data_IF_321954218921
#
_entry.id   IF_321954218921
#
_cell.length_a   1.000
_cell.length_b   1.000
_cell.length_c   1.000
_cell.angle_alpha   90.00
_cell.angle_beta   90.00
_cell.angle_gamma   90.00
#
_symmetry.space_group_name_H-M   'P 1'
#
loop_
_entity.id
_entity.type
_entity.pdbx_description
1 polymer ?
#
# COMPACT_ATOMS: atom_id res chain seq x y z
N UNK A 1 29.19 -28.61 -49.86
CA UNK A 1 28.21 -29.00 -49.48
C UNK A 1 28.57 -28.66 -47.86
N UNK A 2 28.80 -27.70 -47.34
CA UNK A 2 28.87 -27.51 -45.67
C UNK A 2 28.07 -25.94 -44.78
N UNK A 3 27.63 -25.36 -45.39
CA UNK A 3 26.33 -24.62 -44.97
C UNK A 3 25.18 -25.57 -43.90
N UNK A 4 24.66 -26.52 -44.10
CA UNK A 4 23.69 -26.98 -43.41
C UNK A 4 23.81 -27.33 -42.05
N UNK A 5 25.32 -27.97 -41.70
CA UNK A 5 25.81 -27.97 -40.32
C UNK A 5 26.31 -26.84 -39.65
N UNK A 6 26.19 -25.59 -40.18
CA UNK A 6 26.82 -24.72 -39.37
C UNK A 6 24.77 -23.57 -38.86
N UNK A 7 24.03 -23.82 -39.92
CA UNK A 7 22.94 -23.01 -39.53
C UNK A 7 22.77 -23.66 -38.06
N UNK A 8 22.29 -25.41 -38.47
CA UNK A 8 22.16 -26.13 -36.81
C UNK A 8 22.38 -25.68 -35.68
N UNK A 9 23.94 -25.35 -36.00
CA UNK A 9 24.65 -25.16 -34.75
C UNK A 9 24.67 -23.88 -33.84
N UNK A 10 24.17 -23.06 -35.47
CA UNK A 10 23.75 -21.52 -34.36
C UNK A 10 22.34 -21.22 -34.23
N UNK A 11 21.58 -22.06 -34.92
CA UNK A 11 20.08 -22.14 -34.39
C UNK A 11 20.41 -22.73 -32.68
N UNK A 12 20.87 -24.15 -32.74
CA UNK A 12 21.17 -24.85 -31.45
C UNK A 12 22.04 -23.43 -29.99
N UNK A 13 22.49 -23.16 -30.86
CA UNK A 13 23.02 -21.73 -29.68
C UNK A 13 21.95 -20.83 -29.38
N UNK A 14 21.46 -20.35 -30.21
CA UNK A 14 20.42 -19.23 -30.18
C UNK A 14 19.53 -19.87 -28.93
N UNK A 15 18.59 -21.20 -29.15
CA UNK A 15 17.50 -21.93 -28.23
C UNK A 15 18.49 -21.62 -26.94
N UNK A 16 19.67 -22.29 -26.60
CA UNK A 16 20.25 -23.06 -25.50
C UNK A 16 20.76 -21.45 -24.96
N UNK A 17 21.18 -20.35 -25.17
CA UNK A 17 21.01 -19.33 -24.39
C UNK A 17 19.90 -18.56 -24.39
N UNK A 18 18.43 -18.34 -24.92
CA UNK A 18 17.63 -18.23 -24.93
C UNK A 18 16.84 -19.25 -23.65
N UNK A 19 16.84 -20.68 -23.46
CA UNK A 19 16.49 -21.18 -22.29
C UNK A 19 17.55 -20.83 -21.14
N UNK A 20 18.78 -20.65 -21.06
CA UNK A 20 19.52 -20.40 -19.86
C UNK A 20 19.06 -18.77 -19.82
N UNK A 21 18.73 -17.76 -20.59
CA UNK A 21 18.45 -16.10 -19.94
C UNK A 21 16.97 -16.73 -19.07
N UNK A 22 16.20 -17.14 -19.88
CA UNK A 22 14.49 -18.02 -19.00
C UNK A 22 15.17 -18.44 -17.57
N UNK A 23 15.49 -19.41 -17.38
CA UNK A 23 15.76 -19.99 -16.18
C UNK A 23 16.42 -18.98 -15.11
N UNK A 24 17.42 -18.60 -15.99
CA UNK A 24 17.86 -16.71 -15.03
C UNK A 24 17.06 -15.89 -14.51
N UNK A 25 16.11 -15.31 -15.43
CA UNK A 25 15.33 -14.78 -15.06
C UNK A 25 14.30 -15.05 -13.95
N UNK A 26 13.91 -16.77 -14.27
CA UNK A 26 12.56 -17.19 -13.60
C UNK A 26 13.87 -17.38 -12.29
N UNK A 27 14.87 -17.91 -12.23
CA UNK A 27 16.03 -18.08 -10.91
C UNK A 27 15.56 -16.40 -10.06
N UNK A 28 15.83 -15.64 -10.61
CA UNK A 28 15.82 -13.61 -9.81
C UNK A 28 14.44 -13.51 -9.41
N UNK A 29 13.50 -13.78 -9.87
CA UNK A 29 11.85 -13.78 -9.69
C UNK A 29 12.14 -14.89 -8.61
N UNK A 30 12.50 -15.87 -8.45
CA UNK A 30 12.27 -17.08 -7.26
C UNK A 30 13.28 -16.17 -6.21
N UNK A 31 14.14 -15.65 -6.18
CA UNK A 31 15.49 -15.86 -4.91
C UNK A 31 14.94 -14.39 -4.91
N UNK A 32 13.78 -13.47 -5.32
CA UNK A 32 13.58 -12.23 -4.66
C UNK A 32 12.37 -12.73 -3.98
N UNK A 33 11.87 -13.88 -3.52
CA UNK A 33 10.41 -14.26 -2.88
C UNK A 33 10.95 -13.81 -1.16
N UNK A 34 10.45 -12.64 -0.63
CA UNK A 34 10.80 -12.47 0.96
C UNK A 34 10.60 -13.86 1.53
N UNK A 35 11.60 -14.24 2.07
CA UNK A 35 12.04 -15.22 3.20
C UNK A 35 10.53 -15.97 3.84
N UNK A 36 9.95 -16.66 4.41
CA UNK A 36 9.04 -16.72 5.00
C UNK A 36 9.21 -17.29 6.10
N UNK A 37 8.68 -16.20 7.25
CA UNK A 37 8.92 -16.52 8.82
C UNK A 37 8.38 -16.94 8.82
N UNK A 38 9.48 -18.26 9.76
CA UNK A 38 9.54 -20.12 10.22
C UNK A 38 8.98 -19.78 11.62
N UNK A 39 7.70 -19.84 12.10
CA UNK A 39 7.12 -19.85 13.38
C UNK A 39 7.59 -20.99 13.81
N UNK A 40 8.61 -21.10 14.60
CA UNK A 40 9.57 -22.41 15.63
C UNK A 40 8.64 -21.77 16.98
N UNK A 41 7.47 -22.83 16.77
CA UNK A 41 6.91 -22.63 18.30
C UNK A 41 8.33 -23.39 19.32
N UNK A 42 8.98 -22.22 20.02
CA UNK A 42 9.62 -22.46 21.31
C UNK A 42 9.12 -21.71 22.30
N UNK A 43 8.71 -22.14 23.19
CA UNK A 43 7.88 -22.10 24.58
C UNK A 43 9.36 -22.25 25.58
N UNK A 44 9.71 -20.68 26.09
CA UNK A 44 10.46 -20.88 26.98
C UNK A 44 10.44 -19.30 27.83
N UNK A 45 10.07 -19.32 28.66
CA UNK A 45 9.72 -18.32 29.10
C UNK A 45 10.96 -17.57 30.09
N UNK A 46 10.58 -16.13 29.66
CA UNK A 46 11.32 -15.03 30.68
C UNK A 46 10.74 -14.02 30.81
N UNK A 47 10.01 -13.64 31.68
CA UNK A 47 9.40 -12.40 32.18
C UNK A 47 10.31 -11.13 32.09
N UNK A 48 9.68 -9.87 31.74
CA UNK A 48 10.21 -8.75 31.34
C UNK A 48 8.98 -7.99 31.58
N UNK A 49 8.81 -7.11 32.64
CA UNK A 49 7.84 -6.40 32.77
C UNK A 49 7.96 -5.25 31.77
N UNK A 50 7.36 -5.12 30.42
CA UNK A 50 6.86 -3.70 30.32
C UNK A 50 5.40 -4.10 29.85
N UNK A 51 4.57 -3.25 30.78
CA UNK A 51 2.88 -3.20 30.09
C UNK A 51 2.68 -2.65 29.19
N UNK A 52 3.00 -3.18 27.69
CA UNK A 52 2.30 -2.94 26.39
C UNK A 52 1.01 -3.56 26.73
N UNK A 53 0.33 -2.64 26.91
CA UNK A 53 -0.64 -3.03 26.85
C UNK A 53 -1.62 -3.81 25.22
N UNK A 54 -1.19 -4.79 25.33
CA UNK A 54 -1.70 -5.68 24.30
C UNK A 54 -3.34 -5.69 24.24
N UNK A 55 -3.79 -4.17 23.43
CA UNK A 55 -5.13 -3.90 23.33
C UNK A 55 -5.50 -5.20 22.15
N UNK A 56 -6.32 -6.11 22.11
CA UNK A 56 -6.63 -6.78 21.05
C UNK A 56 -7.46 -6.02 20.12
N UNK A 57 -6.58 -6.01 18.72
CA UNK A 57 -6.39 -5.41 17.37
C UNK A 57 -7.65 -5.71 16.91
N UNK A 58 -8.93 -5.65 17.24
CA UNK A 58 -10.36 -5.99 16.76
C UNK A 58 -11.71 -5.19 16.70
N UNK A 59 -11.23 -3.89 17.50
CA UNK A 59 -11.91 -2.81 17.36
C UNK A 59 -11.60 -1.22 17.26
N UNK A 60 -10.59 -1.34 15.88
CA UNK A 60 -10.15 0.06 15.66
C UNK A 60 -10.84 -0.08 14.25
N UNK A 61 -11.84 1.16 14.12
CA UNK A 61 -12.87 1.18 13.44
C UNK A 61 -12.06 2.07 12.33
N UNK A 62 -11.99 1.67 10.70
CA UNK A 62 -11.60 2.61 9.69
C UNK A 62 -12.85 3.47 9.49
N UNK A 63 -13.82 3.59 9.85
CA UNK A 63 -14.96 4.32 8.97
C UNK A 63 -15.34 3.05 7.53
N UNK A 64 -16.39 3.55 6.98
CA UNK A 64 -16.77 2.82 6.34
C UNK A 64 -16.03 3.14 4.68
N UNK A 65 -15.39 4.13 4.57
CA UNK A 65 -14.48 4.38 3.35
C UNK A 65 -13.26 3.74 3.67
N UNK A 66 -12.62 3.72 4.76
CA UNK A 66 -11.45 3.10 5.12
C UNK A 66 -11.53 1.77 4.95
N UNK A 67 -12.32 1.11 5.69
CA UNK A 67 -13.15 -0.46 4.95
C UNK A 67 -13.23 -0.97 4.09
N UNK A 68 -13.27 0.38 3.00
CA UNK A 68 -13.75 -0.20 1.47
C UNK A 68 -12.97 -0.11 0.77
N UNK A 69 -11.92 0.43 1.41
CA UNK A 69 -10.25 0.86 0.49
C UNK A 69 -9.45 -0.77 1.04
N UNK A 70 -9.90 -1.02 2.37
CA UNK A 70 -8.88 -2.25 2.40
C UNK A 70 -9.56 -3.38 2.10
N UNK A 71 -11.10 -3.61 2.04
CA UNK A 71 -11.51 -4.35 1.11
C UNK A 71 -11.59 -4.72 -0.13
N UNK A 72 -11.09 -3.39 -0.80
CA UNK A 72 -10.55 -3.23 -2.34
C UNK A 72 -9.12 -4.38 -2.93
N UNK A 73 -8.08 -4.27 -1.56
CA UNK A 73 -7.12 -5.04 -1.65
C UNK A 73 -7.38 -6.23 -1.84
N UNK A 74 -6.15 -7.24 -2.18
CA UNK A 74 -6.38 -9.01 -1.76
C UNK A 74 -5.50 -8.62 -0.68
N UNK A 75 -6.11 -9.88 0.50
CA UNK A 75 -6.15 -9.68 2.17
C UNK A 75 -4.36 -10.17 2.15
N UNK A 76 -4.56 -11.50 1.24
CA UNK A 76 -3.06 -12.17 0.92
C UNK A 76 -2.10 -12.07 0.83
N UNK A 77 -1.97 -10.60 0.30
CA UNK A 77 -0.77 -9.78 -0.21
C UNK A 77 -0.25 -8.74 0.97
N UNK A 78 1.36 -8.90 0.90
CA UNK A 78 1.61 -7.80 2.12
C UNK A 78 1.74 -6.24 1.11
N UNK A 79 0.37 -5.50 1.69
CA UNK A 79 0.11 -4.09 1.48
C UNK A 79 0.61 -3.04 2.72
N UNK A 80 0.73 -1.67 2.33
CA UNK A 80 0.72 -0.92 3.40
C UNK A 80 -0.47 0.21 2.56
N UNK A 81 -1.25 0.45 3.06
CA UNK A 81 -2.61 1.88 2.63
C UNK A 81 -1.83 2.76 3.66
N UNK A 82 -2.08 3.96 3.25
CA UNK A 82 -2.14 5.42 3.85
C UNK A 82 -3.98 5.54 3.71
N UNK A 83 -4.61 5.31 4.88
CA UNK A 83 -5.93 5.44 4.75
C UNK A 83 -6.38 6.60 5.37
N UNK A 84 -7.13 7.87 4.17
CA UNK A 84 -7.88 9.03 5.54
C UNK A 84 -8.60 8.52 6.65
N UNK A 85 -8.23 9.42 7.36
CA UNK A 85 -9.47 9.39 8.56
C UNK A 85 -10.92 10.21 8.13
N UNK A 86 -11.59 9.55 8.41
CA UNK A 86 -13.47 9.86 8.29
C UNK A 86 -13.64 11.33 8.18
N UNK A 87 -12.47 12.29 9.35
CA UNK A 87 -12.46 13.43 8.93
C UNK A 87 -12.10 14.13 8.14
N UNK A 88 -10.87 13.44 7.32
CA UNK A 88 -10.15 13.70 6.09
C UNK A 88 -11.48 13.45 4.94
N UNK A 89 -11.82 12.45 4.59
CA UNK A 89 -13.13 12.29 4.07
C UNK A 89 -13.72 12.92 3.84
N UNK A 90 -14.41 13.37 4.64
CA UNK A 90 -15.82 14.72 4.54
C UNK A 90 -15.06 15.91 4.30
N UNK A 91 -13.51 16.16 4.73
CA UNK A 91 -13.00 17.69 4.92
C UNK A 91 -12.42 18.03 3.21
N UNK A 92 -11.91 16.87 2.63
CA UNK A 92 -11.41 16.96 1.88
C UNK A 92 -11.71 16.29 0.34
N UNK A 93 -12.70 15.10 0.34
CA UNK A 93 -13.49 14.63 -0.89
C UNK A 93 -14.70 14.85 -0.12
N UNK A 94 -15.18 15.39 0.67
CA UNK A 94 -16.99 15.78 0.87
C UNK A 94 -17.51 14.13 0.83
N UNK A 95 -16.87 13.34 1.16
CA UNK A 95 -18.13 12.14 1.35
C UNK A 95 -18.24 11.98 2.78
N UNK A 96 -19.57 11.37 2.77
CA UNK A 96 -20.06 11.44 3.85
C UNK A 96 -21.03 9.70 4.29
N UNK A 97 -20.69 9.15 5.12
CA UNK A 97 -21.45 8.42 4.61
C UNK A 97 -22.92 7.55 4.64
N UNK A 98 -23.57 9.01 5.23
CA UNK A 98 -25.05 8.95 5.34
C UNK A 98 -25.54 9.79 3.34
N UNK A 99 -24.46 10.17 2.89
CA UNK A 99 -24.99 10.55 1.63
C UNK A 99 -24.10 9.84 0.64
N UNK A 100 -22.75 9.83 0.64
CA UNK A 100 -22.23 8.83 -0.37
C UNK A 100 -22.34 7.60 -0.82
N UNK A 101 -22.74 7.13 0.17
CA UNK A 101 -22.98 5.40 -0.01
C UNK A 101 -24.68 4.88 -0.04
N UNK A 102 -25.44 6.06 -0.36
CA UNK A 102 -27.27 5.88 -1.03
C UNK A 102 -26.93 5.31 -2.59
N UNK A 103 -27.59 4.52 -3.29
CA UNK A 103 -27.23 3.68 -4.37
C UNK A 103 -27.01 4.83 -5.67
N UNK A 104 -27.68 5.80 -5.48
CA UNK A 104 -27.69 6.69 -7.21
C UNK A 104 -26.38 7.15 -6.83
N UNK A 105 -25.50 7.45 -5.24
CA UNK A 105 -24.17 7.60 -5.24
C UNK A 105 -23.23 6.85 -5.58
N UNK A 106 -23.09 5.80 -5.25
CA UNK A 106 -22.69 4.86 -4.54
C UNK A 106 -21.26 4.85 -5.69
N UNK A 107 -21.76 4.48 -6.98
CA UNK A 107 -20.79 4.29 -8.30
C UNK A 107 -19.96 5.80 -8.33
N UNK A 108 -20.23 6.61 -7.72
CA UNK A 108 -18.92 8.36 -7.97
C UNK A 108 -18.23 7.89 -6.87
N UNK A 109 -18.70 7.74 -6.12
CA UNK A 109 -18.11 7.35 -4.49
C UNK A 109 -17.06 5.87 -4.41
N UNK A 110 -17.53 5.10 -5.05
CA UNK A 110 -16.50 4.11 -5.10
C UNK A 110 -15.41 4.38 -6.33
N UNK A 111 -15.89 5.15 -7.44
CA UNK A 111 -15.24 5.65 -8.00
C UNK A 111 -13.60 6.74 -7.40
N UNK A 112 -14.13 7.46 -6.83
CA UNK A 112 -13.38 8.25 -6.07
C UNK A 112 -12.23 7.54 -4.86
N UNK A 113 -12.79 6.59 -4.11
CA UNK A 113 -12.16 5.78 -3.28
C UNK A 113 -11.69 5.06 -3.42
N UNK A 114 -11.61 4.31 -5.14
CA UNK A 114 -10.76 3.77 -5.73
C UNK A 114 -9.47 4.84 -6.30
N UNK A 115 -9.84 5.97 -6.70
CA UNK A 115 -9.10 6.64 -7.34
C UNK A 115 -7.59 6.98 -6.32
N UNK A 116 -8.55 7.34 -4.78
CA UNK A 116 -7.17 7.72 -3.69
C UNK A 116 -6.90 6.25 -3.47
N UNK A 117 -6.95 5.46 -3.45
CA UNK A 117 -6.48 3.94 -3.34
C UNK A 117 -5.43 4.04 -3.79
N UNK A 118 -5.06 4.11 -5.41
CA UNK A 118 -4.12 4.15 -6.23
C UNK A 118 -3.20 4.77 -5.86
N UNK A 119 -3.50 5.88 -5.52
CA UNK A 119 -2.40 6.95 -4.70
C UNK A 119 -1.80 6.73 -3.26
N UNK A 120 -2.62 5.85 -2.40
CA UNK A 120 -2.33 5.73 -1.16
C UNK A 120 -2.08 4.53 -1.11
N UNK A 121 -1.89 3.91 -1.69
CA UNK A 121 -1.28 1.93 -1.28
C UNK A 121 0.63 1.65 -2.00
N UNK A 122 1.16 1.34 -1.51
CA UNK A 122 2.27 0.79 -1.54
C UNK A 122 2.59 -0.80 -1.72
N UNK A 123 2.57 -1.63 -2.59
CA UNK A 123 2.58 -2.95 -2.69
C UNK A 123 3.92 -3.59 -2.01
N UNK A 124 3.69 -3.15 -0.46
CA UNK A 124 5.00 -3.90 0.38
C UNK A 124 4.19 -3.60 1.67
N UNK A 125 4.88 -4.48 2.29
CA UNK A 125 4.72 -4.10 4.33
C UNK A 125 5.84 -3.25 4.40
N UNK A 126 5.21 -1.70 4.96
CA UNK A 126 6.25 -0.81 5.55
C UNK A 126 5.29 -0.35 7.40
N UNK A 127 6.12 -0.39 8.26
CA UNK A 127 5.51 -0.16 9.61
C UNK A 127 6.79 1.22 10.22
N UNK A 128 6.06 1.62 10.67
CA UNK A 128 6.70 2.69 12.02
C UNK A 128 7.93 2.42 12.39
N UNK A 129 8.13 1.15 12.33
CA UNK A 129 9.60 0.74 13.22
C UNK A 129 11.04 0.59 12.04
N UNK A 130 10.38 0.35 10.93
CA UNK A 130 11.55 0.17 9.33
C UNK A 130 12.07 1.57 9.18
N UNK A 131 11.27 2.87 9.73
CA UNK A 131 11.19 4.12 9.19
C UNK A 131 12.48 4.63 10.60
N UNK A 132 13.97 5.41 9.80
CA UNK A 132 14.37 6.12 11.07
C UNK A 132 13.95 7.23 11.08
N UNK A 133 14.44 7.96 12.37
CA UNK A 133 13.82 9.41 12.52
C UNK A 133 14.70 10.29 11.49
N UNK A 134 14.13 11.16 11.28
CA UNK A 134 14.63 12.25 10.02
C UNK A 134 15.14 11.55 8.90
N UNK A 135 15.14 10.41 8.48
CA UNK A 135 15.38 9.91 7.25
C UNK A 135 13.73 9.71 6.32
N UNK A 136 13.72 10.27 4.91
CA UNK A 136 12.78 10.34 4.13
C UNK A 136 12.46 8.95 3.10
N UNK A 137 12.11 8.45 2.73
CA UNK A 137 12.18 7.17 1.83
C UNK A 137 11.13 7.19 0.80
N UNK A 138 11.75 7.65 -0.67
CA UNK A 138 10.59 7.03 -1.48
C UNK A 138 10.24 6.41 -1.94
N UNK A 139 8.60 6.07 -1.88
CA UNK A 139 8.10 4.96 -3.01
C UNK A 139 7.06 5.01 -3.77
N UNK A 140 6.64 4.26 -4.75
CA UNK A 140 5.56 4.32 -5.50
C UNK A 140 4.36 4.04 -5.18
N UNK A 141 3.42 4.63 -5.29
CA UNK A 141 2.11 4.04 -4.99
C UNK A 141 1.50 2.85 -6.64
N UNK A 142 0.14 2.34 -6.05
CA UNK A 142 -0.54 1.28 -6.78
C UNK A 142 -0.20 2.47 -8.12
N UNK A 143 -0.38 3.62 -8.67
CA UNK A 143 -0.61 4.29 -9.30
C UNK A 143 0.77 4.60 -10.02
N UNK A 144 1.60 4.68 -9.62
CA UNK A 144 2.79 5.10 -9.36
C UNK A 144 3.27 6.73 -9.20
N UNK A 145 2.41 7.12 -8.22
CA UNK A 145 2.93 8.30 -7.83
C UNK A 145 3.39 8.02 -6.44
N UNK A 146 4.67 9.06 -6.46
CA UNK A 146 5.51 9.04 -5.50
C UNK A 146 4.78 9.79 -4.18
N UNK A 147 5.17 8.72 -3.23
CA UNK A 147 5.14 8.42 -2.18
C UNK A 147 6.34 9.13 -1.52
N UNK A 148 6.39 10.60 -0.62
CA UNK A 148 7.30 10.40 0.57
C UNK A 148 7.61 10.09 1.85
N UNK A 149 7.76 9.23 2.24
CA UNK A 149 7.51 9.17 3.48
C UNK A 149 8.56 9.09 5.05
N UNK A 150 8.55 9.57 5.83
CA UNK A 150 9.42 9.88 6.78
C UNK A 150 8.66 9.67 8.47
N UNK A 151 9.11 9.67 9.46
CA UNK A 151 9.02 9.90 10.72
C UNK A 151 9.03 10.70 11.51
N UNK A 152 8.17 11.41 12.05
CA UNK A 152 8.19 12.65 12.72
C UNK A 152 8.86 12.36 14.22
N UNK A 153 8.92 13.04 14.98
CA UNK A 153 9.00 13.16 16.69
C UNK A 153 8.87 12.57 17.64
N UNK A 154 7.27 11.91 17.29
CA UNK A 154 6.08 11.81 18.00
C UNK A 154 6.56 10.08 17.67
N UNK A 155 6.78 9.50 16.83
CA UNK A 155 7.20 8.46 15.84
C UNK A 155 5.84 8.09 15.26
N UNK A 156 5.33 8.90 14.35
CA UNK A 156 4.26 8.94 13.72
C UNK A 156 4.52 9.13 12.40
N UNK A 157 4.17 8.26 11.25
CA UNK A 157 4.39 8.66 9.88
C UNK A 157 3.96 9.78 8.93
N UNK A 158 4.35 10.56 8.24
CA UNK A 158 4.21 11.28 7.86
C UNK A 158 4.24 11.11 5.93
N UNK A 159 3.56 11.16 5.20
CA UNK A 159 3.40 11.16 3.58
C UNK A 159 3.09 12.36 2.87
N UNK A 160 4.06 13.01 1.94
CA UNK A 160 3.64 14.30 1.58
C UNK A 160 3.43 15.05 1.94
N UNK A 161 3.69 15.01 3.58
CA UNK A 161 3.25 16.66 4.79
C UNK A 161 2.21 15.98 5.16
N UNK A 162 1.44 15.13 4.79
CA UNK A 162 0.36 14.87 5.66
C UNK A 162 0.36 14.12 6.64
N UNK A 163 0.90 14.27 8.21
CA UNK A 163 1.02 13.60 9.45
C UNK A 163 -0.34 12.69 9.53
N UNK A 164 -0.08 11.44 9.99
CA UNK A 164 -1.10 9.70 10.16
C UNK A 164 -1.18 10.35 11.83
N UNK A 165 -2.29 10.02 12.54
CA UNK A 165 -3.12 10.22 13.36
C UNK A 165 -2.80 8.55 13.72
N UNK A 166 -2.71 7.62 13.19
CA UNK A 166 -2.47 6.49 14.04
C UNK A 166 -1.53 5.31 12.95
N UNK A 167 -0.97 4.87 13.12
CA UNK A 167 0.43 3.86 12.84
C UNK A 167 -0.08 2.22 12.80
N UNK A 168 0.78 1.43 11.94
CA UNK A 168 0.77 0.03 12.04
C UNK A 168 -0.50 -0.43 12.84
N UNK A 169 -1.73 -0.46 12.16
CA UNK A 169 -2.68 -0.96 12.18
C UNK A 169 -2.90 -2.59 11.25
N UNK A 170 -2.72 -3.24 12.25
CA UNK A 170 -2.59 -4.47 10.79
C UNK A 170 -3.84 -5.10 10.54
N UNK A 171 -4.40 -5.50 9.48
CA UNK A 171 -5.14 -6.14 8.63
C UNK A 171 -4.98 -7.15 7.98
N UNK A 172 -4.70 -8.86 8.09
CA UNK A 172 -4.04 -9.98 7.40
C UNK A 172 -2.90 -9.44 6.83
N UNK A 173 -2.58 -9.48 6.01
CA UNK A 173 -1.16 -9.17 5.76
C UNK A 173 -0.89 -7.44 5.30
N UNK A 174 -2.08 -6.42 5.28
CA UNK A 174 -1.86 -5.57 5.26
C UNK A 174 -1.87 -4.46 5.90
N UNK A 175 -0.99 -3.46 6.14
CA UNK A 175 -0.52 -2.57 7.57
C UNK A 175 -1.35 -1.20 6.66
N UNK A 176 -1.97 -0.79 7.65
CA UNK A 176 -2.36 0.42 7.47
C UNK A 176 -2.15 1.74 8.85
N UNK A 177 -2.05 3.11 7.91
CA UNK A 177 -2.08 3.85 8.82
C UNK A 177 -2.84 5.13 8.10
N UNK A 178 -3.19 5.83 9.31
CA UNK A 178 -4.45 6.67 9.28
C UNK A 178 -4.22 8.09 9.05
N UNK A 179 -4.18 8.66 7.91
CA UNK A 179 -4.00 10.05 7.98
C UNK A 179 -4.77 10.94 8.43
N UNK A 180 -4.30 12.11 8.39
CA UNK A 180 -5.35 13.68 8.68
C UNK A 180 -5.64 14.41 7.34
N UNK A 181 -5.22 13.73 6.16
CA UNK A 181 -5.70 14.10 5.00
C UNK A 181 -6.01 13.54 4.05
N UNK A 182 -5.88 13.52 2.66
CA UNK A 182 -6.27 13.05 1.39
C UNK A 182 -4.31 13.00 0.87
N UNK A 183 -4.04 11.78 0.53
CA UNK A 183 -2.91 11.96 -0.76
C UNK A 183 -3.69 11.75 -2.26
N UNK A 184 -3.23 12.62 -3.08
CA UNK A 184 -3.69 12.69 -4.33
C UNK A 184 -2.99 13.83 -5.54
N UNK A 185 -3.06 13.36 -6.64
CA UNK A 185 -2.40 14.55 -7.78
C UNK A 185 -3.37 16.01 -7.41
N UNK A 186 -3.11 16.95 -8.24
CA UNK A 186 -3.34 17.63 -8.69
C UNK A 186 -4.12 18.31 -9.41
N UNK A 187 -4.56 17.71 -10.51
CA UNK A 187 -5.37 17.38 -11.36
C UNK A 187 -6.64 16.57 -10.86
N UNK A 188 -6.21 15.55 -9.76
CA UNK A 188 -7.58 15.08 -8.77
C UNK A 188 -8.08 16.03 -7.75
N UNK A 189 -7.09 16.47 -7.39
CA UNK A 189 -7.69 17.74 -6.14
C UNK A 189 -8.37 18.88 -7.44
N UNK A 190 -7.83 19.28 -8.13
CA UNK A 190 -8.57 19.96 -8.71
C UNK A 190 -9.98 20.02 -9.42
N UNK A 191 -9.96 18.78 -9.84
CA UNK A 191 -11.64 18.15 -10.00
C UNK A 191 -12.65 18.17 -8.62
N UNK A 192 -11.74 17.60 -7.43
CA UNK A 192 -12.53 17.95 -6.16
C UNK A 192 -12.89 19.28 -5.97
N UNK A 193 -12.15 20.45 -5.83
CA UNK A 193 -12.33 21.45 -6.17
C UNK A 193 -13.61 22.09 -6.32
N UNK A 194 -13.34 21.65 -8.35
CA UNK A 194 -14.68 22.49 -9.13
C UNK A 194 -16.06 22.05 -8.97
N UNK A 195 -16.23 21.39 -8.62
CA UNK A 195 -17.58 20.49 -7.56
C UNK A 195 -18.00 21.03 -6.72
N UNK A 196 -17.17 22.44 -6.10
CA UNK A 196 -17.24 23.36 -4.73
C UNK A 196 -18.07 24.65 -5.72
N UNK A 197 -17.57 25.24 -6.74
CA UNK A 197 -18.29 26.08 -7.05
C UNK A 197 -19.26 26.12 -8.14
N UNK A 198 -20.03 24.89 -8.07
CA UNK A 198 -21.44 25.07 -8.95
C UNK A 198 -22.46 24.81 -7.86
N UNK A 199 -22.50 24.44 -6.75
CA UNK A 199 -23.55 24.16 -5.44
C UNK A 199 -23.76 25.62 -4.91
N UNK A 200 -23.22 27.15 -5.47
CA UNK A 200 -23.49 28.31 -5.01
C UNK A 200 -24.29 28.92 -6.01
#
# INVERSE_FOLDING_TARGET
>A
MKKHHFLKHSIALITILLTVCCIFIIAITFFNLPEPQNKTNRKMGFDSITRSRKISIQDFNLGKFGEMMVEMLPQDLAFTVFVPSEEAFKRDLRLSVNDSLKQDKFNDTYAIVSRVLGFSVVPRTLCSVDLRFGEVVSYDSLSGFPLFVSKDVDGMIVVNRIKSKIVDVRKNEIVVHVLDGVIMDADFEQSVLSEETQED
#
